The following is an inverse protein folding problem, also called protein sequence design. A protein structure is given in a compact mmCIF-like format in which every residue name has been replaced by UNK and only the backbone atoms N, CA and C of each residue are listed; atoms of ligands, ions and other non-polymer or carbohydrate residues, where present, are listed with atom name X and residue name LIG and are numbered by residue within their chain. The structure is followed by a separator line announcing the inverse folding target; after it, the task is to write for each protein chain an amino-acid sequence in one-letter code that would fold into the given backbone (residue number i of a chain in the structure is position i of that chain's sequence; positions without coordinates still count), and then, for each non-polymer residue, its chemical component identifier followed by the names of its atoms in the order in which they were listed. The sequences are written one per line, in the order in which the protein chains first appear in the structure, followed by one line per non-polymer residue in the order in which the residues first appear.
data_IF_929217603856
#
_entry.id   IF_929217603856
#
_cell.length_a   1.000
_cell.length_b   1.000
_cell.length_c   1.000
_cell.angle_alpha   90.00
_cell.angle_beta   90.00
_cell.angle_gamma   90.00
#
_symmetry.space_group_name_H-M   'P 1'
#
loop_
_entity.id
_entity.type
_entity.pdbx_description
1 polymer ?
#
# COMPACT_ATOMS: atom_id res chain seq x y z
N UNK A 1 -4.04 5.35 -10.44
CA UNK A 1 -3.68 4.44 -9.59
C UNK A 1 -3.73 3.18 -9.47
N UNK A 2 -3.53 1.97 -10.22
CA UNK A 2 -3.71 1.08 -10.52
C UNK A 2 -3.10 -0.24 -9.73
N UNK A 3 -3.95 -1.04 -8.62
CA UNK A 3 -3.08 -2.18 -8.09
C UNK A 3 -2.67 -3.25 -9.36
N UNK A 4 -1.81 -4.20 -9.38
CA UNK A 4 -1.27 -4.80 -9.96
C UNK A 4 -1.23 -6.81 -9.45
N UNK A 5 -1.46 -7.49 -9.73
CA UNK A 5 -1.38 -8.81 -9.33
C UNK A 5 -0.10 -9.29 -9.24
N UNK A 6 0.55 -10.34 -9.03
CA UNK A 6 2.04 -10.78 -9.20
C UNK A 6 1.92 -11.04 -10.54
N UNK A 7 1.46 -11.93 -11.49
CA UNK A 7 1.10 -12.35 -12.78
C UNK A 7 0.82 -10.76 -13.93
N UNK A 8 0.71 -10.05 -12.93
CA UNK A 8 0.51 -8.75 -14.17
C UNK A 8 2.05 -7.88 -14.34
N UNK A 9 3.05 -7.94 -13.45
CA UNK A 9 3.76 -7.68 -13.70
C UNK A 9 4.78 -7.33 -14.35
N UNK A 10 5.45 -6.33 -15.01
CA UNK A 10 6.14 -5.79 -16.23
C UNK A 10 7.29 -5.49 -15.68
N UNK A 11 7.66 -5.61 -14.43
CA UNK A 11 8.84 -5.08 -13.56
C UNK A 11 8.84 -5.07 -12.19
N UNK A 12 10.27 -4.55 -12.19
CA UNK A 12 10.53 -4.99 -10.59
C UNK A 12 10.19 -3.66 -9.83
N UNK A 13 10.16 -2.79 -10.50
CA UNK A 13 10.03 -1.42 -9.62
C UNK A 13 8.76 -1.54 -9.02
N UNK A 14 8.77 -1.39 -8.35
CA UNK A 14 7.18 -2.00 -7.14
C UNK A 14 6.88 -1.69 -6.23
N UNK A 15 6.35 -1.21 -5.56
CA UNK A 15 5.88 -1.20 -3.92
C UNK A 15 5.12 -2.64 -3.62
N UNK A 16 5.55 -3.54 -2.86
CA UNK A 16 4.39 -4.76 -2.26
C UNK A 16 3.65 -4.11 -1.59
N UNK A 17 2.46 -4.29 -1.58
CA UNK A 17 1.66 -4.38 -0.06
C UNK A 17 1.52 -6.20 0.22
N UNK A 18 1.90 -6.11 1.50
CA UNK A 18 1.99 -7.70 1.73
C UNK A 18 1.42 -7.62 3.17
N UNK A 19 0.59 -8.99 3.52
CA UNK A 19 -0.26 -9.36 4.89
C UNK A 19 1.00 -9.70 5.52
N UNK A 20 0.60 -9.60 6.45
CA UNK A 20 1.68 -10.03 7.76
C UNK A 20 1.61 -11.24 7.66
N UNK A 21 3.32 -11.75 7.72
CA UNK A 21 3.79 -13.02 8.01
C UNK A 21 5.13 -12.94 9.03
N UNK A 22 5.34 -14.48 9.24
CA UNK A 22 6.35 -14.27 10.55
C UNK A 22 7.87 -13.72 9.13
N UNK A 23 7.97 -14.00 8.14
CA UNK A 23 9.05 -14.00 7.50
C UNK A 23 8.38 -12.86 6.21
N UNK A 24 8.89 -11.99 5.66
CA UNK A 24 8.58 -10.70 4.58
C UNK A 24 9.56 -11.23 3.60
N UNK A 25 9.03 -11.44 2.58
CA UNK A 25 9.88 -11.75 1.43
C UNK A 25 9.15 -11.38 0.36
N UNK A 26 9.88 -10.69 -0.72
CA UNK A 26 8.73 -9.85 -2.44
C UNK A 26 8.43 -11.52 -2.63
N UNK A 27 7.44 -10.67 -3.17
CA UNK A 27 7.04 -11.66 -4.68
C UNK A 27 6.06 -12.37 -4.05
N UNK A 28 5.18 -12.23 -3.46
CA UNK A 28 3.58 -12.88 -2.92
C UNK A 28 2.73 -12.89 -3.88
N UNK A 29 1.86 -14.20 -4.17
CA UNK A 29 0.83 -14.27 -4.67
C UNK A 29 -0.35 -13.59 -4.22
N UNK A 30 -0.44 -13.39 -2.83
CA UNK A 30 -1.17 -13.24 -2.55
C UNK A 30 -1.29 -11.59 -1.77
N UNK A 31 0.00 -10.75 -2.42
CA UNK A 31 0.10 -9.63 -2.34
C UNK A 31 -0.32 -8.94 -3.64
N UNK A 32 -0.66 -7.45 -3.63
CA UNK A 32 -0.72 -6.01 -4.34
C UNK A 32 0.35 -5.77 -4.31
N UNK A 33 0.36 -5.28 -5.82
CA UNK A 33 1.24 -4.25 -6.10
C UNK A 33 1.35 -2.86 -6.96
N UNK A 34 1.97 -1.66 -6.12
CA UNK A 34 1.73 0.00 -6.60
C UNK A 34 3.27 -0.27 -7.61
N UNK A 35 2.82 0.36 -8.77
CA UNK A 35 4.03 0.99 -9.60
C UNK A 35 4.84 2.13 -9.12
N UNK A 36 6.06 2.07 -8.65
CA UNK A 36 6.95 3.09 -7.51
C UNK A 36 6.75 4.89 -7.73
N UNK A 37 6.41 4.83 -9.49
CA UNK A 37 6.01 6.28 -9.58
C UNK A 37 4.82 6.56 -9.34
N UNK A 38 4.00 5.68 -9.32
CA UNK A 38 2.29 6.13 -8.32
C UNK A 38 2.69 6.30 -7.12
N UNK A 39 3.42 5.35 -6.13
CA UNK A 39 3.47 5.47 -5.36
C UNK A 39 3.95 7.07 -4.86
N UNK A 40 4.53 7.51 -5.31
CA UNK A 40 5.35 8.91 -4.96
C UNK A 40 4.13 9.74 -4.73
N UNK A 41 2.69 9.32 -5.61
CA UNK A 41 1.87 10.18 -5.44
C UNK A 41 1.21 10.27 -3.81
N UNK A 42 1.56 8.87 -3.39
CA UNK A 42 0.74 8.68 -1.75
C UNK A 42 2.35 9.15 -1.26
N UNK A 43 3.05 9.95 -1.36
CA UNK A 43 4.19 10.19 -0.36
C UNK A 43 3.83 11.35 0.39
N UNK A 44 3.48 12.56 -0.15
CA UNK A 44 2.74 13.09 0.62
C UNK A 44 2.22 13.19 2.46
N UNK A 45 1.09 12.32 1.88
CA UNK A 45 0.53 11.93 3.34
C UNK A 45 1.24 10.77 4.17
N UNK A 46 1.86 9.10 2.98
CA UNK A 46 2.34 8.62 3.85
C UNK A 46 3.74 9.53 4.65
N UNK A 47 4.47 10.55 4.16
CA UNK A 47 5.32 10.94 5.09
C UNK A 47 4.85 12.36 6.31
N UNK A 48 3.44 12.59 6.25
CA UNK A 48 2.41 13.23 7.23
C UNK A 48 1.95 12.03 8.09
N UNK A 49 1.66 11.00 8.10
CA UNK A 49 1.48 9.79 8.95
C UNK A 49 2.70 9.22 9.10
N UNK A 50 3.71 8.90 8.87
CA UNK A 50 5.00 8.01 9.54
C UNK A 50 6.21 9.52 9.53
N UNK A 51 6.75 9.45 10.74
CA UNK A 51 7.77 9.85 11.02
C UNK A 51 9.33 9.70 9.73
N UNK A 52 9.11 8.68 9.85
CA UNK A 52 10.63 8.04 8.61
C UNK A 52 9.87 6.70 7.62
N UNK A 53 8.80 7.04 6.52
CA UNK A 53 8.38 5.95 6.06
C UNK A 53 9.57 4.92 5.22
N UNK A 54 9.51 4.20 5.56
CA UNK A 54 10.75 3.16 4.48
C UNK A 54 11.11 2.82 3.20
N UNK A 55 10.51 3.94 2.51
CA UNK A 55 10.50 3.34 0.82
C UNK A 55 11.41 2.19 0.59
N UNK A 56 13.02 2.36 1.21
CA UNK A 56 13.79 1.62 0.75
C UNK A 56 13.97 -0.33 1.54
N UNK A 57 12.99 -0.04 2.17
CA UNK A 57 12.73 -1.21 2.96
C UNK A 57 11.63 -1.68 3.56
N UNK A 58 11.20 -2.44 4.08
CA UNK A 58 10.06 -3.31 5.42
C UNK A 58 9.42 -2.16 6.09
N UNK A 59 8.23 -1.35 5.61
CA UNK A 59 7.23 -0.49 6.52
C UNK A 59 6.30 -1.55 6.84
N UNK A 60 6.31 -1.48 8.32
CA UNK A 60 4.92 -1.59 9.44
C UNK A 60 3.69 -0.93 8.93
N UNK A 61 2.40 -1.04 8.71
CA UNK A 61 1.25 0.02 8.49
C UNK A 61 0.45 -1.01 9.33
N UNK A 62 -0.10 0.11 10.09
CA UNK A 62 -1.34 -0.31 10.99
C UNK A 62 -2.25 0.18 10.19
N UNK A 63 -3.65 -0.87 10.49
CA UNK A 63 -4.80 -0.57 9.81
C UNK A 63 -5.21 1.08 10.36
N UNK A 64 -5.27 1.87 11.38
CA UNK A 64 -5.23 2.81 11.34
C UNK A 64 -4.59 3.85 11.03
N UNK A 65 -3.29 3.54 11.09
CA UNK A 65 -2.32 4.49 10.19
C UNK A 65 -2.57 4.92 8.72
N UNK A 66 -3.13 3.42 8.13
CA UNK A 66 -3.55 3.66 6.94
C UNK A 66 -4.90 4.54 6.41
N UNK A 67 -5.47 4.10 7.33
CA UNK A 67 -6.98 4.82 7.37
C UNK A 67 -6.64 6.92 7.27
N UNK A 68 -6.31 7.03 8.33
CA UNK A 68 -5.17 8.35 8.44
C UNK A 68 -4.38 8.92 6.85
N UNK A 69 -3.83 8.11 6.25
CA UNK A 69 -3.20 7.77 5.66
C UNK A 69 -4.49 8.21 4.26
N UNK A 70 -5.27 7.60 4.14
CA UNK A 70 -6.75 7.80 3.15
C UNK A 70 -7.10 8.99 3.44
N UNK A 71 -7.32 9.23 4.69
CA UNK A 71 -8.18 10.84 5.28
C UNK A 71 -7.48 11.91 4.49
N UNK A 72 -6.17 11.68 4.44
CA UNK A 72 -5.35 12.84 3.97
C UNK A 72 -5.27 12.52 2.76
N UNK A 73 -5.62 11.92 1.88
CA UNK A 73 -5.29 11.72 0.86
C UNK A 73 -6.68 11.97 -0.10
N UNK A 74 -7.33 11.85 0.52
CA UNK A 74 -8.56 12.74 -0.29
C UNK A 74 -9.14 13.53 0.18
N UNK A 75 -9.02 14.21 1.64
CA UNK A 75 -9.29 15.36 1.76
C UNK A 75 -8.53 16.61 0.67
N UNK A 76 -7.29 16.55 0.13
CA UNK A 76 -6.38 17.06 -0.74
C UNK A 76 -6.88 16.66 -1.69
N UNK A 77 -7.38 15.34 -2.63
CA UNK A 77 -7.38 14.67 -4.02
C UNK A 77 -8.68 14.36 -4.12
N UNK A 78 -9.86 14.90 -3.33
CA UNK A 78 -11.25 14.52 -3.01
C UNK A 78 -11.87 14.35 -4.69
N UNK A 79 -11.33 15.16 -5.83
CA UNK A 79 -12.24 15.25 -7.02
C UNK A 79 -11.25 13.99 -7.85
N UNK A 80 -9.99 13.13 -7.17
CA UNK A 80 -9.14 12.49 -7.69
C UNK A 80 -9.77 11.09 -7.95
N UNK A 81 -10.49 10.20 -9.15
CA UNK A 81 -11.15 9.20 -8.98
C UNK A 81 -9.95 8.27 -8.48
N UNK A 82 -8.86 8.38 -8.94
CA UNK A 82 -8.24 6.87 -9.32
C UNK A 82 -7.20 6.69 -7.98
N UNK A 83 -7.51 7.95 -7.23
CA UNK A 83 -6.99 8.06 -5.61
C UNK A 83 -8.08 7.35 -4.71
N UNK A 84 -9.72 7.50 -5.11
CA UNK A 84 -10.63 6.86 -4.60
C UNK A 84 -10.70 5.69 -4.66
N UNK A 85 -10.74 5.16 -6.15
CA UNK A 85 -10.32 3.59 -6.05
C UNK A 85 -9.40 3.18 -5.75
N UNK A 86 -8.09 3.44 -5.91
CA UNK A 86 -7.35 2.82 -5.12
C UNK A 86 -6.91 2.29 -3.87
N UNK A 87 -7.90 3.01 -3.23
CA UNK A 87 -7.92 3.03 -1.57
C UNK A 87 -9.09 2.18 -1.24
N UNK A 88 -10.35 2.22 -2.63
CA UNK A 88 -11.20 1.30 -2.30
C UNK A 88 -10.32 -0.11 -2.48
N UNK A 89 -9.89 -0.37 -3.43
CA UNK A 89 -9.05 -1.42 -3.43
C UNK A 89 -8.48 -2.13 -2.51
N UNK A 90 -7.33 -1.10 -1.74
CA UNK A 90 -6.60 -1.47 -0.98
C UNK A 90 -7.63 -2.34 0.66
N UNK A 91 -8.66 -1.40 0.25
CA UNK A 91 -9.88 -1.82 1.66
C UNK A 91 -10.42 -3.41 1.55
N UNK A 92 -10.52 -3.72 -0.04
CA UNK A 92 -10.92 -4.89 -0.22
C UNK A 92 -9.60 -5.92 -0.39
N UNK A 93 -8.93 -5.98 -0.75
CA UNK A 93 -7.29 -6.35 0.04
C UNK A 93 -7.04 -6.90 1.00
N UNK A 94 -7.54 -5.92 1.83
CA UNK A 94 -7.52 -5.90 3.67
C UNK A 94 -8.29 -7.15 4.19
N UNK A 95 -9.70 -6.32 3.64
CA UNK A 95 -10.99 -7.34 4.16
C UNK A 95 -10.33 -9.03 4.09
N UNK A 96 -9.81 -9.64 2.93
CA UNK A 96 -9.34 -10.52 2.46
C UNK A 96 -8.63 -11.50 3.25
N UNK A 97 -7.80 -10.43 4.26
CA UNK A 97 -6.93 -11.38 4.89
C UNK A 97 -7.56 -12.19 6.01
N UNK A 98 -6.92 -13.52 6.09
CA UNK A 98 -7.70 -14.47 6.54
C UNK A 98 -7.47 -14.10 7.84
N UNK A 99 -6.37 -14.09 8.30
CA UNK A 99 -6.03 -13.53 9.70
C UNK A 99 -6.56 -12.46 10.42
N UNK A 100 -6.89 -11.26 9.70
CA UNK A 100 -7.80 -10.15 10.53
C UNK A 100 -6.46 -10.00 10.99
N UNK A 101 -5.45 -9.57 10.82
CA UNK A 101 -4.16 -8.71 11.29
C UNK A 101 -4.52 -7.00 11.53
N UNK A 102 -4.33 -6.34 12.72
CA UNK A 102 -4.20 -5.37 12.94
C UNK A 102 -3.41 -4.45 11.90
N UNK A 103 -2.60 -5.04 10.61
CA UNK A 103 -1.60 -4.14 10.01
C UNK A 103 -1.20 -5.27 8.78
N UNK A 104 -0.50 -4.75 8.16
CA UNK A 104 0.19 -5.09 6.89
C UNK A 104 1.44 -4.48 6.55
N UNK A 105 2.08 -4.70 5.72
CA UNK A 105 3.40 -4.17 5.14
C UNK A 105 3.70 -3.82 4.17
N UNK A 106 4.13 -2.68 3.86
CA UNK A 106 4.56 -2.38 2.47
C UNK A 106 6.16 -2.73 2.41
N UNK A 107 6.66 -3.30 1.14
CA UNK A 107 8.11 -3.56 0.74
C UNK A 107 8.51 -2.83 -0.01
N UNK A 108 9.63 -2.53 0.26
CA UNK A 108 10.15 -1.34 -0.73
C UNK A 108 10.74 -1.70 -1.59
N UNK A 109 11.92 -0.69 -2.10
CA UNK A 109 12.82 -1.12 -3.48
C UNK A 109 14.26 -1.96 -2.88
#
# INVERSE_FOLDING_TARGET
MKLLKKDELKSHDVYEFCYAKDRLNHWNQDSVYLIDEECWRLAPYLDQTFSNFAYYGSQKVKLTDWEKTRQLALEEDAQEESMILFFNEINEWIKKDMNQDDHFWILGL
#
